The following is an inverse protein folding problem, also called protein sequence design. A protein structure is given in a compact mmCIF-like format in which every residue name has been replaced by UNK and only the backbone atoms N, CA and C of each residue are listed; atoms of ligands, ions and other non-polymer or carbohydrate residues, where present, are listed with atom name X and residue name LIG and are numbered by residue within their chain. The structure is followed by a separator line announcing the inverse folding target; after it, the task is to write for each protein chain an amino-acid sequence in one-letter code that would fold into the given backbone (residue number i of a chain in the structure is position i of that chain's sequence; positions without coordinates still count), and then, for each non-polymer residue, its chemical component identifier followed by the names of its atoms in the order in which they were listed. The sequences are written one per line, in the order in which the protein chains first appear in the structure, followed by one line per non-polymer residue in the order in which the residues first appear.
data_IF_323677969159
#
_entry.id   IF_323677969159
#
_cell.length_a   1.000
_cell.length_b   1.000
_cell.length_c   1.000
_cell.angle_alpha   90.00
_cell.angle_beta   90.00
_cell.angle_gamma   90.00
#
_symmetry.space_group_name_H-M   'P 1'
#
loop_
_entity.id
_entity.type
_entity.pdbx_description
1 polymer ?
#
# COMPACT_ATOMS: atom_id res chain seq x y z
N UNK A 1 -8.76 -7.90 -1.36
CA UNK A 1 -7.45 -7.18 -1.02
C UNK A 1 -6.81 -6.65 0.11
N UNK A 2 -5.73 -6.66 0.84
CA UNK A 2 -4.68 -6.44 2.09
C UNK A 2 -4.11 -5.40 1.64
N UNK A 3 -3.82 -4.51 2.70
CA UNK A 3 -3.19 -3.36 2.30
C UNK A 3 -2.69 -2.99 3.76
N UNK A 4 -1.53 -2.82 4.14
CA UNK A 4 -0.78 -2.56 5.33
C UNK A 4 -0.36 -0.74 4.53
N UNK A 5 -1.02 0.29 5.57
CA UNK A 5 -1.09 1.82 5.19
C UNK A 5 -0.28 1.64 6.43
N UNK A 6 0.64 2.80 6.23
CA UNK A 6 1.89 3.42 6.90
C UNK A 6 2.57 4.62 6.77
N UNK A 7 1.49 5.55 7.95
CA UNK A 7 2.06 7.21 7.46
C UNK A 7 3.35 7.75 7.64
N UNK A 8 4.04 8.06 6.95
CA UNK A 8 5.74 8.14 6.90
C UNK A 8 6.13 9.51 6.31
N UNK A 9 7.02 10.34 6.61
CA UNK A 9 7.53 11.50 6.64
C UNK A 9 8.30 11.56 5.32
N UNK A 10 8.93 10.43 5.34
CA UNK A 10 9.63 9.66 3.94
C UNK A 10 9.64 8.42 3.75
N UNK A 11 9.85 8.10 2.48
CA UNK A 11 10.27 6.39 1.69
C UNK A 11 10.82 6.60 0.52
N UNK A 12 11.23 5.47 0.60
CA UNK A 12 11.59 4.83 -1.15
C UNK A 12 11.82 3.63 -1.34
N UNK A 13 11.84 2.98 -2.17
CA UNK A 13 11.88 1.72 -2.75
C UNK A 13 13.19 1.42 -4.20
N UNK A 14 14.22 0.92 -3.75
CA UNK A 14 15.81 0.58 -4.35
C UNK A 14 15.37 -0.73 -4.86
N UNK A 15 15.98 -0.77 -6.19
CA UNK A 15 16.11 -2.36 -6.73
C UNK A 15 17.32 -2.30 -7.32
N UNK A 16 18.22 -3.36 -7.23
CA UNK A 16 20.12 -3.77 -7.61
C UNK A 16 20.72 -2.27 -7.09
N UNK A 17 20.62 -1.42 -6.02
CA UNK A 17 20.89 -0.58 -5.19
C UNK A 17 20.75 0.78 -5.69
N UNK A 18 20.05 1.15 -6.90
CA UNK A 18 19.03 2.35 -7.39
C UNK A 18 18.11 2.57 -7.10
N UNK A 19 18.05 3.81 -6.52
CA UNK A 19 16.69 4.42 -5.63
C UNK A 19 15.35 4.40 -6.94
N UNK A 20 14.48 3.87 -6.94
CA UNK A 20 13.58 3.30 -8.10
C UNK A 20 12.42 4.41 -7.84
N UNK A 21 11.72 4.50 -6.74
CA UNK A 21 10.52 5.32 -6.38
C UNK A 21 10.69 6.18 -4.71
N UNK A 22 10.38 7.68 -4.95
CA UNK A 22 10.65 8.08 -3.55
C UNK A 22 9.64 9.52 -3.61
N UNK A 23 9.11 9.09 -2.25
CA UNK A 23 8.37 10.16 -1.80
C UNK A 23 8.83 10.67 -0.28
N UNK A 24 8.10 11.91 -0.05
CA UNK A 24 8.44 12.97 0.92
C UNK A 24 6.71 12.87 1.81
N UNK A 25 6.24 13.45 2.57
CA UNK A 25 5.33 13.16 3.19
C UNK A 25 3.83 12.73 3.02
N UNK A 26 3.88 11.55 3.73
CA UNK A 26 2.54 10.32 2.96
C UNK A 26 2.22 9.44 3.47
N UNK A 27 2.07 8.48 2.63
CA UNK A 27 1.39 6.94 3.13
C UNK A 27 2.46 6.28 2.33
N UNK A 28 2.82 5.03 2.73
CA UNK A 28 3.77 3.92 2.04
C UNK A 28 2.71 2.30 2.18
N UNK A 29 1.94 2.05 0.97
CA UNK A 29 0.88 0.93 0.90
C UNK A 29 1.94 -0.06 0.32
N UNK A 30 1.74 -1.10 1.52
CA UNK A 30 1.86 -2.52 1.17
C UNK A 30 0.97 -3.18 0.88
N UNK A 31 0.83 -3.81 -0.94
CA UNK A 31 -0.48 -4.02 -1.36
C UNK A 31 -0.78 -5.50 -1.79
N UNK A 32 -1.27 -6.36 -1.10
CA UNK A 32 -1.52 -7.80 -1.36
C UNK A 32 -3.09 -8.17 -2.20
N UNK A 33 -2.92 -8.65 -3.30
CA UNK A 33 -3.96 -8.77 -3.83
C UNK A 33 -4.84 -10.69 -3.89
N UNK A 34 -5.95 -10.67 -3.54
CA UNK A 34 -6.26 -11.89 -3.12
C UNK A 34 -7.28 -12.78 -4.59
N UNK A 35 -7.47 -13.88 -4.88
CA UNK A 35 -8.31 -13.91 -5.58
C UNK A 35 -9.15 -14.10 -5.86
N UNK A 36 -9.92 -13.73 -4.85
CA UNK A 36 -11.38 -13.04 -4.90
C UNK A 36 -11.50 -11.81 -5.01
N UNK A 37 -10.91 -10.93 -5.72
CA UNK A 37 -10.55 -9.32 -5.41
C UNK A 37 -11.23 -8.97 -7.11
N UNK A 38 -12.12 -8.15 -6.60
CA UNK A 38 -13.04 -8.05 -7.55
C UNK A 38 -13.17 -6.21 -8.05
N UNK A 39 -13.61 -5.53 -8.85
CA UNK A 39 -13.39 -3.80 -9.60
C UNK A 39 -14.01 -2.81 -8.02
N UNK A 40 -14.75 -3.63 -7.26
CA UNK A 40 -15.81 -3.02 -6.02
C UNK A 40 -14.60 -2.67 -4.64
N UNK A 41 -13.71 -4.09 -4.49
CA UNK A 41 -12.69 -4.00 -3.54
C UNK A 41 -11.25 -2.74 -4.50
N UNK A 42 -11.52 -2.82 -5.49
CA UNK A 42 -10.19 -1.62 -5.81
C UNK A 42 -10.89 -0.19 -5.33
N UNK A 43 -12.05 -0.21 -6.01
CA UNK A 43 -12.64 0.89 -5.73
C UNK A 43 -12.86 1.46 -4.43
N UNK A 44 -13.22 0.74 -3.42
CA UNK A 44 -13.20 0.88 -2.12
C UNK A 44 -11.89 1.05 -1.63
N UNK A 45 -10.82 0.28 -1.81
CA UNK A 45 -9.64 0.98 -1.45
C UNK A 45 -9.37 2.18 -1.49
N UNK A 46 -9.15 2.64 -2.84
CA UNK A 46 -8.74 3.70 -3.32
C UNK A 46 -9.62 4.80 -2.67
N UNK A 47 -10.49 5.02 -2.57
CA UNK A 47 -11.57 5.85 -2.04
C UNK A 47 -11.49 5.95 -0.09
N UNK A 48 -10.93 4.74 0.09
CA UNK A 48 -10.26 4.93 1.78
C UNK A 48 -9.19 5.51 2.25
N UNK A 49 -8.18 5.23 0.97
CA UNK A 49 -6.91 5.40 1.28
C UNK A 49 -6.43 7.01 1.25
N UNK A 50 -7.22 7.59 0.32
CA UNK A 50 -6.79 8.98 -0.19
C UNK A 50 -7.97 9.80 0.61
N UNK A 51 -8.88 9.55 1.60
CA UNK A 51 -9.52 10.12 2.37
C UNK A 51 -9.29 10.15 3.65
N UNK A 52 -8.91 8.87 4.16
CA UNK A 52 -8.22 8.28 5.50
C UNK A 52 -7.85 9.41 6.34
N UNK A 53 -8.52 9.68 7.49
CA UNK A 53 -8.03 11.21 7.91
C UNK A 53 -7.17 10.85 9.02
N UNK A 54 -6.17 10.27 8.93
CA UNK A 54 -4.76 9.68 9.76
C UNK A 54 -3.66 10.91 9.90
N UNK A 55 -3.89 12.10 9.05
CA UNK A 55 -2.55 13.48 9.14
C UNK A 55 -3.30 13.74 10.56
N UNK A 56 -2.00 14.64 10.79
CA UNK A 56 -2.40 15.59 12.45
C UNK A 56 -2.99 17.37 11.49
N UNK A 57 -4.24 17.85 12.14
CA UNK A 57 -4.71 19.16 11.74
C UNK A 57 -3.61 19.97 12.90
N UNK A 58 -4.26 21.36 12.55
CA UNK A 58 -3.42 22.42 13.49
C UNK A 58 -3.60 22.33 14.95
N UNK A 59 -4.50 20.95 15.96
CA UNK A 59 -4.60 20.93 16.92
C UNK A 59 -3.83 19.86 17.39
N UNK A 60 -3.74 18.85 16.35
CA UNK A 60 -2.57 17.93 16.54
C UNK A 60 -3.75 16.64 16.59
N UNK A 61 -4.96 16.56 16.05
CA UNK A 61 -5.67 15.82 15.97
C UNK A 61 -5.60 15.08 14.26
N UNK A 62 -5.90 13.85 14.30
CA UNK A 62 -5.65 13.08 13.01
C UNK A 62 -7.37 13.30 12.58
N UNK A 63 -7.35 13.88 11.65
CA UNK A 63 -8.44 14.67 11.03
C UNK A 63 -8.21 15.43 9.37
N UNK A 64 -6.73 15.64 9.05
CA UNK A 64 -6.72 15.19 7.66
C UNK A 64 -6.46 14.13 6.71
N UNK A 65 -6.61 14.55 5.41
CA UNK A 65 -6.16 12.47 4.30
C UNK A 65 -4.74 13.10 3.84
N UNK A 66 -4.22 12.44 3.16
CA UNK A 66 -3.41 12.24 2.19
C UNK A 66 -3.69 13.29 1.30
N UNK A 67 -4.72 13.61 0.14
CA UNK A 67 -5.63 14.55 -0.33
C UNK A 67 -5.28 15.96 0.55
N UNK A 68 -5.69 16.06 1.72
CA UNK A 68 -5.91 17.46 2.68
C UNK A 68 -4.11 18.32 2.34
N UNK A 69 -3.23 16.96 3.21
CA UNK A 69 -2.12 17.68 3.06
C UNK A 69 -1.05 17.81 2.18
N UNK A 70 -1.57 17.13 0.85
CA UNK A 70 -0.69 17.48 -0.81
C UNK A 70 0.25 16.67 -0.31
N UNK A 71 -0.28 15.30 0.00
CA UNK A 71 1.01 13.80 0.45
C UNK A 71 1.02 13.30 -1.05
N UNK A 72 1.99 12.17 -0.67
CA UNK A 72 2.53 11.33 -1.91
C UNK A 72 2.12 9.95 -1.71
N UNK A 73 2.10 8.81 -2.43
CA UNK A 73 1.94 7.46 -1.88
C UNK A 73 2.73 6.65 -2.73
N UNK A 74 3.38 5.85 -2.20
CA UNK A 74 4.57 5.20 -2.62
C UNK A 74 3.61 3.97 -2.25
N UNK A 75 3.69 2.76 -3.74
CA UNK A 75 2.93 1.85 -3.64
C UNK A 75 3.52 0.34 -3.85
N UNK A 76 3.82 -0.34 -2.64
CA UNK A 76 4.98 -1.45 -3.20
C UNK A 76 3.68 -2.96 -3.07
N UNK A 77 4.18 -3.37 -4.55
CA UNK A 77 3.49 -4.89 -4.03
C UNK A 77 3.68 -5.97 -2.71
N UNK A 78 3.16 -6.66 -2.09
CA UNK A 78 3.78 -6.99 -1.20
C UNK A 78 2.18 -8.85 -1.03
N UNK A 79 2.59 -9.53 -1.50
CA UNK A 79 1.54 -11.26 -2.10
C UNK A 79 1.58 -11.29 -0.59
N UNK A 80 2.86 -11.66 0.05
CA UNK A 80 3.36 -12.34 1.23
C UNK A 80 2.27 -12.18 2.64
N UNK A 81 1.62 -11.09 2.26
CA UNK A 81 0.87 -10.41 3.01
C UNK A 81 -0.78 -11.40 3.19
N UNK A 82 -0.86 -12.33 2.01
CA UNK A 82 -1.43 -13.86 2.18
C UNK A 82 -0.46 -14.81 2.93
N UNK A 83 0.50 -14.58 3.12
CA UNK A 83 0.65 -15.93 3.73
C UNK A 83 -0.08 -16.63 5.05
N UNK A 84 -0.16 -17.85 5.12
CA UNK A 84 -0.87 -18.97 5.84
C UNK A 84 -0.04 -19.55 6.52
N UNK A 85 0.26 -19.56 7.89
CA UNK A 85 1.73 -19.59 8.75
C UNK A 85 0.50 -21.06 9.79
N UNK A 86 -0.17 -21.67 9.39
CA UNK A 86 -0.77 -22.22 10.17
C UNK A 86 -0.28 -23.68 10.59
N UNK A 87 0.63 -23.63 9.35
CA UNK A 87 1.47 -25.28 9.68
C UNK A 87 2.75 -25.21 9.53
N UNK A 88 3.48 -25.51 10.81
CA UNK A 88 4.87 -25.64 10.64
C UNK A 88 5.56 -24.49 10.67
N UNK A 89 6.76 -24.08 10.42
CA UNK A 89 7.87 -22.82 9.97
C UNK A 89 7.20 -22.15 8.85
N UNK A 90 7.25 -22.80 7.80
CA UNK A 90 7.48 -22.41 6.56
C UNK A 90 6.22 -21.55 6.27
N UNK A 91 5.65 -20.27 5.86
CA UNK A 91 4.45 -19.55 5.42
C UNK A 91 4.18 -20.44 3.95
N UNK A 92 2.55 -20.51 3.78
CA UNK A 92 2.45 -21.08 2.43
C UNK A 92 1.93 -19.46 2.14
N UNK A 93 1.72 -19.44 0.35
CA UNK A 93 1.37 -18.18 0.03
C UNK A 93 0.32 -18.21 -1.02
N UNK A 94 -0.37 -19.58 -0.64
CA UNK A 94 -1.67 -20.15 -1.90
C UNK A 94 -3.08 -19.45 -1.79
N UNK A 95 -3.33 -18.73 -0.55
CA UNK A 95 -4.15 -17.99 -0.41
C UNK A 95 -4.01 -16.19 -0.87
N UNK A 96 -2.49 -16.21 -2.22
CA UNK A 96 -2.74 -15.00 -3.06
C UNK A 96 -3.28 -15.61 -4.29
N UNK A 97 -3.32 -13.85 -5.03
CA UNK A 97 -3.99 -14.17 -6.19
C UNK A 97 -2.50 -14.47 -7.30
N UNK A 98 -3.21 -15.53 -8.05
CA UNK A 98 -2.15 -15.65 -9.24
C UNK A 98 -1.03 -14.52 -9.84
N UNK A 99 0.04 -14.36 -9.68
CA UNK A 99 1.01 -13.05 -10.78
C UNK A 99 0.26 -12.63 -11.36
N UNK A 100 0.16 -12.93 -12.42
CA UNK A 100 -0.66 -12.42 -14.01
C UNK A 100 -1.70 -11.70 -13.27
N UNK A 101 -2.68 -12.08 -12.47
CA UNK A 101 -3.98 -11.35 -11.78
C UNK A 101 -3.55 -10.05 -11.32
N UNK A 102 -2.59 -10.49 -10.44
CA UNK A 102 -1.82 -9.89 -9.05
C UNK A 102 -1.30 -8.35 -9.50
N UNK A 103 -0.74 -8.86 -10.89
CA UNK A 103 0.00 -7.76 -11.51
C UNK A 103 -0.77 -6.60 -12.12
N UNK A 104 -1.37 -7.53 -12.54
CA UNK A 104 -2.60 -6.42 -13.71
C UNK A 104 -3.74 -5.51 -12.75
N UNK A 105 -3.83 -6.32 -11.15
CA UNK A 105 -4.94 -5.82 -10.50
C UNK A 105 -4.15 -4.78 -9.76
N UNK A 106 -3.02 -4.93 -9.68
CA UNK A 106 -2.38 -3.94 -8.70
C UNK A 106 -1.88 -2.56 -9.34
N UNK A 107 -1.57 -2.61 -10.99
CA UNK A 107 -1.24 -1.75 -12.18
C UNK A 107 -2.52 -0.90 -12.43
N UNK A 108 -3.91 -1.43 -12.13
CA UNK A 108 -4.86 -1.04 -12.62
C UNK A 108 -4.94 0.36 -11.06
N UNK A 109 -5.01 -0.84 -9.86
CA UNK A 109 -4.89 0.31 -8.70
C UNK A 109 -4.17 1.42 -9.00
N UNK A 110 -2.72 1.45 -9.07
CA UNK A 110 -1.89 2.26 -8.77
C UNK A 110 -2.24 3.48 -9.94
N UNK A 111 -2.83 2.90 -11.04
CA UNK A 111 -3.87 3.82 -11.73
C UNK A 111 -5.08 4.78 -11.51
N UNK A 112 -5.76 4.17 -10.55
CA UNK A 112 -6.83 4.84 -9.75
C UNK A 112 -6.23 5.51 -8.62
N UNK A 113 -5.00 5.71 -7.95
CA UNK A 113 -4.60 6.01 -7.30
C UNK A 113 -4.35 7.14 -7.29
N UNK A 114 -3.58 7.24 -8.59
CA UNK A 114 -3.07 8.67 -9.34
C UNK A 114 -3.76 9.53 -10.12
N UNK A 115 -5.04 9.42 -10.15
CA UNK A 115 -6.17 9.92 -10.39
C UNK A 115 -6.29 10.97 -9.14
N UNK A 116 -6.39 10.55 -8.18
CA UNK A 116 -6.16 11.37 -7.01
C UNK A 116 -5.14 12.29 -5.74
N UNK A 117 -3.91 11.61 -6.17
CA UNK A 117 -3.05 11.76 -5.47
C UNK A 117 -1.48 11.67 -6.56
N UNK A 118 -0.33 12.10 -6.07
CA UNK A 118 0.63 11.54 -7.07
C UNK A 118 1.04 10.13 -6.37
N UNK A 119 1.66 9.50 -7.08
CA UNK A 119 2.46 7.55 -6.81
C UNK A 119 3.29 7.35 -7.43
N UNK A 120 4.56 6.68 -6.14
CA UNK A 120 5.39 6.08 -6.56
C UNK A 120 5.28 4.66 -6.62
N UNK A 121 6.00 3.72 -7.35
CA UNK A 121 5.97 2.44 -7.39
C UNK A 121 6.99 2.12 -7.49
N UNK A 122 7.28 0.40 -6.89
CA UNK A 122 8.00 -0.39 -7.35
C UNK A 122 7.70 -1.13 -8.11
N UNK A 123 8.82 -2.32 -8.16
CA UNK A 123 8.53 -3.07 -9.98
C UNK A 123 8.03 -4.34 -9.23
N UNK A 124 6.69 -4.58 -9.86
CA UNK A 124 5.95 -5.88 -9.51
C UNK A 124 7.15 -7.18 -9.48
N UNK A 125 7.22 -7.85 -8.11
CA UNK A 125 8.08 -9.43 -9.05
C UNK A 125 9.52 -9.00 -8.21
N UNK A 126 10.41 -7.74 -8.77
CA UNK A 126 11.71 -7.51 -8.23
C UNK A 126 11.74 -7.83 -6.53
N UNK A 127 13.53 -7.83 -6.67
CA UNK A 127 13.46 -7.84 -5.44
C UNK A 127 13.62 -6.41 -4.66
N UNK A 128 13.18 -5.99 -3.75
CA UNK A 128 12.95 -4.34 -3.25
C UNK A 128 13.58 -4.23 -1.93
N UNK A 129 14.70 -2.77 -1.89
CA UNK A 129 14.78 -2.69 -0.68
C UNK A 129 13.72 -1.04 0.06
N UNK A 130 12.99 -1.48 0.51
CA UNK A 130 12.32 -0.46 1.43
C UNK A 130 12.40 0.16 2.23
N UNK A 131 12.41 1.39 2.12
CA UNK A 131 12.97 2.13 3.72
C UNK A 131 11.77 3.74 3.87
N UNK A 132 11.42 3.75 5.19
CA UNK A 132 10.60 4.27 5.60
C UNK A 132 11.03 5.20 7.00
N UNK A 133 10.28 6.11 7.15
CA UNK A 133 10.27 6.84 8.41
C UNK A 133 9.02 6.89 8.84
N UNK A 134 8.49 5.48 9.75
CA UNK A 134 6.70 5.64 9.96
C UNK A 134 6.70 7.06 11.05
N UNK A 135 6.21 7.97 10.98
CA UNK A 135 5.59 9.00 11.64
C UNK A 135 4.89 8.56 12.61
N UNK A 136 4.67 8.66 13.83
CA UNK A 136 3.65 8.29 14.92
C UNK A 136 4.00 7.16 15.83
N UNK A 137 4.34 5.83 15.67
CA UNK A 137 4.24 5.57 14.49
C UNK A 137 2.70 5.29 14.42
N UNK A 138 2.04 5.06 12.65
CA UNK A 138 0.98 4.84 12.34
C UNK A 138 0.70 3.46 11.65
N UNK A 139 0.00 2.85 12.04
CA UNK A 139 0.11 1.62 11.11
C UNK A 139 -1.34 0.87 11.11
N UNK A 140 -2.03 0.74 9.73
CA UNK A 140 -3.05 0.24 9.64
C UNK A 140 -3.37 -0.82 8.30
N UNK A 141 -4.27 -1.87 8.93
CA UNK A 141 -4.48 -2.60 8.11
C UNK A 141 -5.76 -2.48 7.31
N UNK A 142 -6.03 -2.82 6.02
CA UNK A 142 -7.45 -2.40 5.29
C UNK A 142 -7.31 -3.44 4.53
N UNK A 143 -8.69 -4.23 4.55
CA UNK A 143 -8.83 -5.45 4.22
C UNK A 143 -10.05 -5.62 3.44
N UNK A 144 -10.42 -5.43 2.21
CA UNK A 144 -11.36 -5.10 1.58
C UNK A 144 -12.34 -6.19 2.08
N UNK A 145 -12.00 -7.71 1.99
CA UNK A 145 -13.00 -9.12 2.44
C UNK A 145 -13.39 -8.81 3.57
N UNK A 146 -12.86 -7.77 4.70
CA UNK A 146 -13.52 -7.81 5.97
C UNK A 146 -13.61 -6.42 6.55
N UNK A 147 -14.65 -5.48 5.49
CA UNK A 147 -14.94 -4.14 5.93
C UNK A 147 -15.55 -4.06 7.53
#
# INVERSE_FOLDING_TARGET
MKIIVQRVKKAQVSIEGQVYGKIQQGLLLLVGVGPEDQKEDLDYAVRKLVNMRIFSDAEGKMNLSVKDIQGQILSISQFTLFADTKKGNRPAFTGAAKPDMAEAFYQEFNQELAKEVPVETGVFGADMQVELVNDGPVTIILDTQNR
#
